data_IF_672382153001
#
_entry.id   IF_672382153001
#
_cell.length_a   1.000
_cell.length_b   1.000
_cell.length_c   1.000
_cell.angle_alpha   90.00
_cell.angle_beta   90.00
_cell.angle_gamma   90.00
#
_symmetry.space_group_name_H-M   'P 1'
#
loop_
_entity.id
_entity.type
_entity.pdbx_description
1 polymer ?
#
# COMPACT_ATOMS: atom_id res chain seq x y z
N UNK A 1 -13.92 34.26 -9.03
CA UNK A 1 -13.49 33.22 -9.87
C UNK A 1 -14.94 32.77 -10.00
N UNK A 2 -15.45 32.38 -11.46
CA UNK A 2 -16.89 31.62 -11.39
C UNK A 2 -16.66 30.18 -12.15
N UNK A 3 -17.19 29.28 -11.84
CA UNK A 3 -17.02 27.93 -12.24
C UNK A 3 -18.16 27.54 -12.43
N UNK A 4 -18.01 27.13 -14.36
CA UNK A 4 -19.28 26.75 -14.71
C UNK A 4 -19.31 25.47 -14.97
N UNK A 5 -18.43 24.32 -14.42
CA UNK A 5 -18.18 22.84 -14.93
C UNK A 5 -17.41 22.54 -14.12
N UNK A 6 -18.13 21.59 -13.39
CA UNK A 6 -16.79 20.67 -12.80
C UNK A 6 -17.34 18.88 -13.33
N UNK A 7 -16.25 18.56 -13.33
CA UNK A 7 -15.99 17.18 -13.62
C UNK A 7 -15.57 16.21 -12.63
N UNK A 8 -16.16 15.22 -12.34
CA UNK A 8 -15.17 13.99 -11.38
C UNK A 8 -15.01 12.97 -12.43
N UNK A 9 -13.91 12.35 -12.09
CA UNK A 9 -13.60 11.26 -13.15
C UNK A 9 -12.69 10.16 -11.61
N UNK A 10 -13.19 8.66 -11.65
CA UNK A 10 -12.66 7.95 -11.20
C UNK A 10 -12.22 6.41 -11.60
N UNK A 11 -11.16 6.30 -11.85
CA UNK A 11 -11.12 4.64 -11.81
C UNK A 11 -11.13 3.75 -11.13
N UNK A 12 -11.68 2.48 -11.29
CA UNK A 12 -11.97 1.61 -10.19
C UNK A 12 -11.32 0.28 -11.08
N UNK A 13 -10.33 -0.07 -9.88
CA UNK A 13 -9.93 -1.49 -10.21
C UNK A 13 -10.46 -2.73 -10.25
N UNK A 14 -11.01 -3.52 -10.72
CA UNK A 14 -12.00 -4.24 -11.18
C UNK A 14 -11.29 -5.53 -10.58
N UNK A 15 -9.69 -5.67 -11.00
CA UNK A 15 -9.13 -6.83 -10.90
C UNK A 15 -7.58 -6.87 -12.01
N UNK A 16 -7.00 -8.22 -11.90
CA UNK A 16 -5.37 -7.63 -12.12
C UNK A 16 -5.20 -7.13 -13.93
N UNK A 17 -6.42 -6.95 -14.42
CA UNK A 17 -6.35 -6.72 -16.26
C UNK A 17 -7.54 -5.61 -16.27
N UNK A 18 -8.27 -5.35 -15.21
CA UNK A 18 -10.02 -4.86 -15.62
C UNK A 18 -9.90 -3.94 -15.17
N UNK A 19 -10.51 -2.27 -15.55
CA UNK A 19 -10.98 -1.31 -15.21
C UNK A 19 -11.78 -0.90 -14.90
N UNK A 20 -12.82 -0.10 -14.42
CA UNK A 20 -14.22 0.32 -15.05
C UNK A 20 -13.54 2.28 -14.31
N UNK A 21 -13.46 3.05 -15.59
CA UNK A 21 -13.45 4.44 -15.55
C UNK A 21 -14.95 5.03 -15.89
N UNK A 22 -15.21 5.66 -14.36
CA UNK A 22 -16.23 6.67 -14.21
C UNK A 22 -16.53 8.24 -14.27
N UNK A 23 -17.40 8.88 -14.87
CA UNK A 23 -17.38 10.55 -14.56
C UNK A 23 -18.51 10.98 -14.43
N UNK A 24 -18.80 12.13 -14.12
CA UNK A 24 -19.62 12.84 -14.31
C UNK A 24 -19.36 14.31 -14.77
N UNK A 25 -19.82 15.03 -15.16
CA UNK A 25 -19.95 16.53 -15.60
C UNK A 25 -20.69 16.77 -14.84
N UNK A 26 -20.52 18.39 -14.35
CA UNK A 26 -21.91 18.75 -13.53
C UNK A 26 -22.12 20.38 -14.24
N UNK A 27 -22.77 20.99 -15.01
CA UNK A 27 -22.63 22.33 -14.63
C UNK A 27 -23.24 22.99 -13.32
N UNK A 28 -22.99 24.38 -13.65
CA UNK A 28 -23.09 25.34 -12.00
C UNK A 28 -23.69 26.67 -12.39
N UNK A 29 -24.27 26.84 -12.15
CA UNK A 29 -25.08 27.78 -12.16
C UNK A 29 -24.47 29.11 -11.17
N UNK A 30 -24.48 30.20 -11.33
CA UNK A 30 -23.71 31.39 -10.55
C UNK A 30 -24.58 31.60 -9.52
N UNK A 31 -23.37 31.60 -8.12
CA UNK A 31 -23.85 31.80 -7.02
C UNK A 31 -23.70 30.15 -6.40
N UNK A 32 -23.62 28.86 -7.34
CA UNK A 32 -23.53 27.69 -6.32
C UNK A 32 -22.35 27.52 -5.90
N UNK A 33 -21.87 26.80 -5.39
CA UNK A 33 -20.76 26.08 -4.48
C UNK A 33 -20.20 25.13 -5.08
N UNK A 34 -18.77 25.37 -6.28
CA UNK A 34 -18.31 24.19 -6.45
C UNK A 34 -17.78 23.26 -5.81
N UNK A 35 -17.69 23.47 -4.59
CA UNK A 35 -17.18 22.25 -3.61
C UNK A 35 -18.25 21.29 -3.62
N UNK A 36 -19.63 21.51 -3.04
CA UNK A 36 -20.65 20.89 -2.97
C UNK A 36 -20.86 20.21 -4.34
N UNK A 37 -20.84 21.33 -5.86
CA UNK A 37 -21.31 19.86 -6.66
C UNK A 37 -20.09 19.32 -6.73
N UNK A 38 -18.72 19.33 -6.97
CA UNK A 38 -17.85 17.84 -6.47
C UNK A 38 -17.97 16.89 -5.42
N UNK A 39 -18.86 17.22 -4.37
CA UNK A 39 -19.11 16.17 -3.55
C UNK A 39 -20.16 15.36 -3.72
N UNK A 40 -21.09 16.44 -4.30
CA UNK A 40 -22.40 15.16 -5.16
C UNK A 40 -21.93 14.67 -6.67
N UNK A 41 -21.20 15.34 -7.10
CA UNK A 41 -20.27 14.33 -8.53
C UNK A 41 -19.68 13.20 -7.69
N UNK A 42 -18.99 12.84 -6.89
CA UNK A 42 -18.23 11.90 -6.11
C UNK A 42 -19.10 11.09 -5.66
N UNK A 43 -20.08 11.34 -5.11
CA UNK A 43 -21.43 10.24 -4.19
C UNK A 43 -21.40 9.65 -5.25
N UNK A 44 -22.13 10.07 -6.24
CA UNK A 44 -22.49 9.44 -7.62
C UNK A 44 -21.81 8.53 -8.11
N UNK A 45 -20.44 8.88 -8.73
CA UNK A 45 -19.66 7.85 -9.21
C UNK A 45 -19.30 6.95 -8.25
N UNK A 46 -19.06 7.33 -6.88
CA UNK A 46 -18.96 6.03 -5.96
C UNK A 46 -20.67 4.73 -5.97
N UNK A 47 -21.91 5.66 -5.75
CA UNK A 47 -22.84 5.00 -5.95
C UNK A 47 -22.94 3.99 -7.00
N UNK A 48 -22.95 4.84 -7.78
CA UNK A 48 -22.89 3.98 -9.48
C UNK A 48 -22.12 2.86 -9.61
N UNK A 49 -20.97 3.35 -9.11
CA UNK A 49 -19.71 1.75 -9.01
C UNK A 49 -20.48 0.82 -8.21
N UNK A 50 -20.68 1.21 -6.95
CA UNK A 50 -21.18 0.10 -5.66
C UNK A 50 -22.64 -0.73 -6.39
N UNK A 51 -23.54 0.12 -7.39
CA UNK A 51 -24.39 -0.95 -7.61
C UNK A 51 -24.32 -1.56 -8.81
N UNK A 52 -23.00 -1.26 -9.78
CA UNK A 52 -22.49 -2.38 -10.90
C UNK A 52 -21.35 -2.97 -10.09
N UNK A 53 -21.00 -3.11 -9.54
CA UNK A 53 -20.24 -4.22 -8.46
C UNK A 53 -20.93 -5.26 -8.03
N UNK A 54 -22.13 -4.88 -7.20
CA UNK A 54 -23.22 -5.98 -6.90
C UNK A 54 -23.92 -6.26 -7.99
N UNK A 55 -24.35 -5.73 -9.58
CA UNK A 55 -24.85 -6.31 -10.40
C UNK A 55 -23.59 -7.10 -11.05
N UNK A 56 -22.83 -7.14 -10.99
CA UNK A 56 -21.24 -7.61 -12.00
C UNK A 56 -21.60 -8.88 -11.25
N UNK A 57 -21.69 -8.99 -9.53
CA UNK A 57 -21.75 -9.75 -8.47
C UNK A 57 -22.41 -10.83 -8.93
N UNK A 58 -23.84 -10.35 -9.31
CA UNK A 58 -25.04 -11.31 -9.59
C UNK A 58 -24.72 -12.10 -10.40
N UNK A 59 -24.18 -11.40 -11.58
CA UNK A 59 -24.55 -11.96 -13.15
C UNK A 59 -23.44 -13.15 -13.12
N UNK A 60 -22.49 -13.68 -11.81
CA UNK A 60 -21.60 -14.73 -11.92
C UNK A 60 -20.51 -14.29 -12.85
N UNK A 61 -20.35 -12.88 -13.10
CA UNK A 61 -19.41 -12.63 -14.10
C UNK A 61 -18.59 -11.48 -13.11
N UNK A 62 -17.34 -11.91 -13.58
CA UNK A 62 -16.13 -11.12 -13.01
C UNK A 62 -15.96 -10.28 -12.04
N UNK A 63 -16.23 -10.92 -10.67
CA UNK A 63 -15.71 -10.93 -9.18
C UNK A 63 -15.18 -12.26 -8.75
N UNK A 64 -14.13 -12.44 -9.06
CA UNK A 64 -13.36 -12.41 -8.59
C UNK A 64 -12.56 -12.10 -7.29
N UNK A 65 -13.06 -12.08 -6.45
CA UNK A 65 -12.66 -11.40 -5.04
C UNK A 65 -10.93 -11.41 -5.23
N UNK A 66 -10.16 -10.24 -5.71
CA UNK A 66 -8.64 -10.59 -5.18
C UNK A 66 -8.59 -10.56 -3.85
N UNK A 67 -8.20 -11.75 -3.33
CA UNK A 67 -8.05 -11.67 -1.97
C UNK A 67 -6.94 -10.17 -1.73
N UNK A 68 -7.15 -10.00 -0.79
CA UNK A 68 -6.00 -8.73 -0.26
C UNK A 68 -4.74 -10.06 -0.73
N UNK A 69 -4.03 -10.11 -1.89
CA UNK A 69 -2.62 -10.64 -1.52
C UNK A 69 -2.00 -9.30 -0.39
N UNK A 70 -2.23 -9.59 0.83
CA UNK A 70 -0.95 -9.25 1.92
C UNK A 70 0.14 -9.78 1.33
N UNK A 71 1.11 -9.11 0.46
CA UNK A 71 2.46 -9.52 0.11
C UNK A 71 2.81 -9.92 1.39
N UNK A 72 3.40 -11.26 1.67
CA UNK A 72 3.32 -12.07 2.89
C UNK A 72 4.83 -10.89 3.42
N UNK A 73 4.37 -10.09 4.83
CA UNK A 73 5.41 -9.43 4.63
C UNK A 73 6.72 -9.92 5.17
N UNK A 74 7.86 -10.05 5.05
CA UNK A 74 8.83 -10.69 4.95
C UNK A 74 9.24 -11.26 6.82
N UNK A 75 9.00 -12.44 6.85
CA UNK A 75 9.21 -12.78 8.01
C UNK A 75 8.52 -11.66 9.55
N UNK A 76 7.92 -12.26 10.65
CA UNK A 76 7.67 -12.12 11.94
C UNK A 76 8.88 -11.38 12.82
N UNK A 77 10.04 -11.86 12.14
CA UNK A 77 11.32 -11.20 12.57
C UNK A 77 11.59 -9.64 12.59
N UNK A 78 11.59 -9.41 13.45
CA UNK A 78 12.57 -7.56 13.88
C UNK A 78 13.62 -7.56 13.09
N UNK A 79 13.90 -6.13 12.43
CA UNK A 79 15.28 -5.88 12.33
C UNK A 79 16.68 -6.63 12.47
N UNK A 80 16.37 -6.28 14.16
CA UNK A 80 17.50 -6.83 15.15
C UNK A 80 17.48 -8.33 15.06
N UNK A 81 16.78 -9.04 15.11
CA UNK A 81 16.89 -10.75 14.96
C UNK A 81 17.83 -11.52 13.56
N UNK A 82 17.15 -10.88 12.41
CA UNK A 82 17.60 -11.16 11.83
C UNK A 82 18.97 -10.80 11.45
N UNK A 83 19.14 -9.87 11.48
CA UNK A 83 20.66 -9.07 12.04
C UNK A 83 21.86 -9.99 12.80
N UNK A 84 21.14 -10.25 14.01
CA UNK A 84 21.67 -11.12 15.16
C UNK A 84 22.31 -13.12 13.86
N UNK A 85 20.92 -13.07 13.85
CA UNK A 85 21.17 -14.52 12.51
C UNK A 85 21.95 -14.48 11.88
N UNK A 86 22.04 -13.36 10.82
CA UNK A 86 23.44 -13.14 10.04
C UNK A 86 24.67 -13.62 11.03
N UNK A 87 25.39 -12.04 12.02
CA UNK A 87 26.13 -12.14 12.74
C UNK A 87 26.70 -13.59 13.27
N UNK A 88 25.76 -14.34 13.63
CA UNK A 88 25.71 -15.58 14.33
C UNK A 88 26.61 -16.74 13.48
N UNK A 89 26.01 -16.52 11.81
CA UNK A 89 26.19 -17.48 10.63
C UNK A 89 27.53 -17.06 10.00
N UNK A 90 28.03 -15.97 10.50
CA UNK A 90 29.52 -15.41 9.62
C UNK A 90 30.62 -16.49 10.49
N UNK A 91 31.43 -17.03 9.30
CA UNK A 91 32.50 -17.84 9.76
C UNK A 91 33.85 -16.99 9.54
N UNK A 92 34.17 -15.52 8.99
CA UNK A 92 35.55 -15.16 9.06
C UNK A 92 35.36 -13.62 9.97
N UNK A 93 36.41 -13.47 10.32
CA UNK A 93 36.64 -11.98 10.79
C UNK A 93 35.90 -10.58 9.95
N UNK A 94 36.51 -10.75 8.86
CA UNK A 94 35.91 -10.12 7.37
C UNK A 94 34.32 -10.04 7.28
N UNK A 95 33.65 -11.27 7.43
CA UNK A 95 32.63 -11.45 7.10
C UNK A 95 31.86 -10.44 8.30
N UNK A 96 32.15 -10.68 9.48
CA UNK A 96 31.95 -10.34 10.68
C UNK A 96 31.94 -8.42 10.66
N UNK A 97 33.08 -7.80 10.25
CA UNK A 97 33.19 -6.58 10.00
C UNK A 97 32.18 -5.74 9.38
N UNK A 98 31.52 -6.31 8.37
CA UNK A 98 30.34 -5.90 7.37
C UNK A 98 29.19 -5.62 8.35
N UNK A 99 28.88 -6.05 9.81
CA UNK A 99 27.64 -6.02 10.26
C UNK A 99 28.23 -4.76 11.77
N UNK A 100 29.61 -4.30 11.62
CA UNK A 100 29.90 -3.31 12.84
C UNK A 100 29.13 -2.16 12.75
N UNK A 101 28.65 -1.88 12.02
CA UNK A 101 28.03 0.21 12.41
C UNK A 101 26.76 -0.77 12.31
N UNK A 102 25.93 -1.99 12.14
CA UNK A 102 24.81 -2.29 12.44
C UNK A 102 24.78 -2.22 13.95
N UNK A 103 25.63 -3.34 14.26
CA UNK A 103 25.58 -3.49 16.02
C UNK A 103 26.39 -2.48 16.70
N UNK A 104 27.02 -1.18 16.72
CA UNK A 104 27.27 -0.04 17.37
C UNK A 104 26.02 0.34 17.68
N UNK A 105 24.58 0.80 16.49
CA UNK A 105 23.94 1.49 16.39
C UNK A 105 22.57 0.98 17.49
N UNK A 106 22.54 -0.35 17.83
CA UNK A 106 21.45 -1.29 18.58
C UNK A 106 22.50 -2.07 19.54
N UNK A 107 22.21 -1.89 21.01
CA UNK A 107 22.89 -2.60 22.19
C UNK A 107 22.87 -4.40 21.82
N UNK A 108 21.10 -4.39 21.59
CA UNK A 108 21.31 -6.33 21.56
C UNK A 108 22.11 -6.96 20.47
N UNK A 109 22.04 -6.37 19.59
CA UNK A 109 23.59 -6.79 18.42
C UNK A 109 24.66 -6.52 18.62
N UNK A 110 24.93 -5.37 19.00
CA UNK A 110 26.31 -5.56 19.69
C UNK A 110 26.68 -6.18 20.34
N UNK A 111 25.88 -7.09 21.15
CA UNK A 111 26.15 -8.21 22.54
C UNK A 111 26.19 -9.24 21.55
N UNK A 112 25.74 -9.76 20.43
CA UNK A 112 25.85 -10.65 19.76
C UNK A 112 27.18 -10.50 19.19
N UNK A 113 27.51 -9.57 18.11
CA UNK A 113 28.72 -9.32 17.80
C UNK A 113 30.11 -9.39 18.43
N UNK A 114 30.02 -8.86 19.18
CA UNK A 114 31.02 -8.75 20.64
C UNK A 114 31.16 -10.38 21.53
N UNK A 115 30.20 -11.17 21.25
CA UNK A 115 30.47 -12.76 21.31
C UNK A 115 31.24 -13.57 20.36
N UNK A 116 30.57 -13.24 18.56
CA UNK A 116 31.30 -13.67 17.88
C UNK A 116 32.30 -13.17 17.80
N UNK A 117 33.05 -12.42 17.98
CA UNK A 117 34.28 -11.72 17.43
C UNK A 117 35.25 -12.40 18.47
N UNK A 118 34.90 -12.58 19.94
CA UNK A 118 35.88 -13.09 20.61
C UNK A 118 35.59 -14.95 20.52
N UNK A 119 34.50 -15.09 19.73
CA UNK A 119 34.87 -16.53 19.19
C UNK A 119 35.41 -17.42 17.64
N UNK A 120 36.15 -16.09 17.05
CA UNK A 120 36.59 -16.44 15.51
C UNK A 120 38.12 -16.00 15.99
#
# INVERSE_FOLDING_TARGET
>A
MHIQTVIYQRTFNLGNYSYEKIGVEFAINQGESATKALDVARDLVEEYHKQNVERLKSLGDFYQEVPDEIIPTQSKKTLAEKTIEFINACKTKEELKAWELMAKNNPEVLECYNTKLKSL
#
